data_IF_068012921604
#
_entry.id   IF_068012921604
#
_cell.length_a   1.000
_cell.length_b   1.000
_cell.length_c   1.000
_cell.angle_alpha   90.00
_cell.angle_beta   90.00
_cell.angle_gamma   90.00
#
_symmetry.space_group_name_H-M   'P 1'
#
loop_
_entity.id
_entity.type
_entity.pdbx_description
1 polymer ?
#
# COMPACT_ATOMS: atom_id res chain seq x y z
N UNK A 1 16.91 -55.61 -19.17
CA UNK A 1 16.26 -54.86 -19.66
C UNK A 1 16.11 -53.46 -18.73
N UNK A 2 16.11 -52.09 -19.56
CA UNK A 2 16.76 -51.36 -18.67
C UNK A 2 14.77 -51.01 -18.17
N UNK A 3 14.44 -50.02 -17.10
CA UNK A 3 13.40 -49.42 -16.61
C UNK A 3 12.82 -48.60 -18.28
N UNK A 4 13.98 -48.01 -19.19
CA UNK A 4 13.96 -47.31 -20.42
C UNK A 4 13.18 -48.30 -21.60
N UNK A 5 14.01 -49.41 -21.49
CA UNK A 5 13.36 -50.72 -22.81
C UNK A 5 11.68 -50.83 -22.03
N UNK A 6 11.70 -51.14 -20.65
CA UNK A 6 10.12 -51.61 -20.64
C UNK A 6 9.06 -50.42 -20.34
N UNK A 7 9.53 -49.01 -20.57
CA UNK A 7 8.73 -47.88 -20.53
C UNK A 7 8.36 -47.75 -22.01
N UNK A 8 9.45 -48.00 -22.88
CA UNK A 8 9.71 -47.74 -24.64
C UNK A 8 8.40 -48.67 -25.17
N UNK A 9 8.44 -50.43 -24.65
CA UNK A 9 7.55 -50.99 -24.43
C UNK A 9 6.17 -51.40 -24.19
N UNK A 10 5.74 -50.65 -22.68
CA UNK A 10 4.58 -50.40 -22.32
C UNK A 10 4.48 -49.09 -22.61
N UNK A 11 4.56 -47.86 -23.36
CA UNK A 11 3.95 -46.73 -23.50
C UNK A 11 2.53 -46.29 -22.55
N UNK A 12 1.45 -47.06 -22.57
CA UNK A 12 1.07 -47.19 -21.89
C UNK A 12 0.69 -46.92 -20.26
N UNK A 13 2.16 -47.08 -19.71
CA UNK A 13 2.32 -46.67 -18.12
C UNK A 13 3.12 -45.56 -18.42
N UNK A 14 3.40 -45.08 -18.86
CA UNK A 14 4.21 -43.18 -19.02
C UNK A 14 3.73 -42.53 -19.23
N UNK A 15 1.85 -42.73 -20.13
CA UNK A 15 1.28 -41.85 -20.30
C UNK A 15 0.56 -41.35 -19.39
N UNK A 16 0.06 -42.04 -18.54
CA UNK A 16 -1.09 -41.39 -16.94
C UNK A 16 0.09 -40.57 -15.99
N UNK A 17 1.54 -40.70 -15.80
CA UNK A 17 1.25 -39.30 -15.32
C UNK A 17 2.19 -38.13 -15.76
N UNK A 18 2.16 -38.24 -17.28
CA UNK A 18 2.17 -37.26 -17.94
C UNK A 18 0.78 -36.27 -18.02
N UNK A 19 0.01 -36.75 -18.29
CA UNK A 19 -1.24 -36.62 -18.69
C UNK A 19 -2.17 -35.92 -17.28
N UNK A 20 -1.47 -36.68 -16.34
CA UNK A 20 -2.25 -36.39 -15.07
C UNK A 20 -1.21 -34.97 -14.54
N UNK A 21 0.22 -34.84 -15.17
CA UNK A 21 1.33 -33.34 -14.72
C UNK A 21 0.46 -32.41 -15.64
N UNK A 22 -0.20 -32.62 -17.05
CA UNK A 22 -0.79 -31.77 -17.80
C UNK A 22 -1.81 -30.92 -17.74
N UNK A 23 -2.92 -31.94 -17.09
CA UNK A 23 -4.01 -31.09 -16.69
C UNK A 23 -4.10 -31.22 -14.81
N UNK A 24 -3.44 -31.14 -14.47
CA UNK A 24 -3.18 -30.71 -13.07
C UNK A 24 -2.13 -29.39 -13.32
N UNK A 25 -1.34 -29.19 -14.39
CA UNK A 25 -0.84 -27.90 -14.30
C UNK A 25 -2.03 -26.96 -15.37
N UNK A 26 -2.40 -27.55 -16.30
CA UNK A 26 -3.32 -26.75 -17.40
C UNK A 26 -4.81 -25.89 -16.89
N UNK A 27 -5.02 -26.91 -15.74
CA UNK A 27 -6.63 -26.92 -15.13
C UNK A 27 -5.80 -25.50 -14.08
N UNK A 28 -5.00 -25.70 -13.42
CA UNK A 28 -4.41 -24.63 -12.34
C UNK A 28 -4.38 -23.37 -13.06
N UNK A 29 -3.71 -23.40 -13.81
CA UNK A 29 -3.03 -22.38 -15.00
C UNK A 29 -4.67 -21.43 -15.64
N UNK A 30 -5.47 -22.35 -15.93
CA UNK A 30 -7.04 -21.69 -16.27
C UNK A 30 -7.78 -21.05 -15.04
N UNK A 31 -7.55 -21.96 -13.93
CA UNK A 31 -7.89 -20.83 -12.69
C UNK A 31 -7.19 -20.08 -12.46
N UNK A 32 -5.98 -19.97 -12.48
CA UNK A 32 -5.29 -18.82 -12.20
C UNK A 32 -5.82 -17.68 -12.98
N UNK A 33 -5.95 -17.87 -14.34
CA UNK A 33 -6.24 -17.20 -15.52
C UNK A 33 -7.75 -16.02 -15.23
N UNK A 34 -8.61 -17.13 -14.73
CA UNK A 34 -9.97 -16.74 -14.22
C UNK A 34 -10.34 -16.17 -12.99
N UNK A 35 -9.27 -16.10 -12.19
CA UNK A 35 -9.34 -15.02 -11.03
C UNK A 35 -9.51 -13.59 -11.11
N UNK A 36 -8.36 -13.18 -12.51
CA UNK A 36 -8.34 -12.19 -12.73
C UNK A 36 -8.65 -11.35 -14.26
N UNK A 37 -8.80 -12.82 -15.40
CA UNK A 37 -9.68 -12.23 -16.21
C UNK A 37 -10.70 -13.23 -16.46
N UNK A 38 -12.03 -12.84 -16.58
CA UNK A 38 -11.90 -10.94 -18.06
C UNK A 38 -13.01 -10.27 -17.09
N UNK A 39 -12.23 -9.20 -17.06
CA UNK A 39 -12.45 -7.78 -16.47
C UNK A 39 -14.07 -7.77 -16.31
N UNK A 40 -14.88 -7.54 -17.53
CA UNK A 40 -15.75 -7.25 -17.89
C UNK A 40 -16.61 -8.54 -17.87
N UNK A 41 -17.68 -8.76 -17.13
CA UNK A 41 -18.69 -9.90 -17.50
C UNK A 41 -19.19 -9.82 -18.92
N UNK A 42 -19.07 -10.95 -19.47
CA UNK A 42 -19.02 -12.05 -20.39
C UNK A 42 -20.35 -12.92 -20.22
N UNK A 43 -21.42 -12.69 -21.37
CA UNK A 43 -22.16 -13.94 -21.33
C UNK A 43 -23.60 -13.44 -21.06
N UNK A 44 -24.40 -14.59 -20.82
CA UNK A 44 -26.03 -14.41 -22.05
C UNK A 44 -26.59 -14.52 -20.97
N UNK A 45 -27.55 -14.09 -19.78
CA UNK A 45 -28.59 -14.04 -18.95
C UNK A 45 -27.82 -14.41 -17.60
N UNK A 46 -28.28 -15.45 -17.01
CA UNK A 46 -28.33 -15.39 -15.59
C UNK A 46 -26.16 -16.09 -15.77
N UNK A 47 -25.73 -16.85 -16.63
CA UNK A 47 -24.98 -17.06 -17.01
C UNK A 47 -23.54 -16.56 -17.19
N UNK A 48 -23.16 -14.85 -16.21
CA UNK A 48 -22.18 -14.12 -16.40
C UNK A 48 -20.82 -14.63 -16.18
N UNK A 49 -19.60 -14.74 -16.67
CA UNK A 49 -18.38 -15.11 -16.89
C UNK A 49 -18.23 -13.79 -16.51
N UNK A 50 -16.94 -13.69 -15.50
CA UNK A 50 -15.99 -12.44 -14.67
C UNK A 50 -14.96 -13.20 -13.95
N UNK A 51 -13.57 -12.22 -13.95
CA UNK A 51 -12.73 -12.54 -13.06
C UNK A 51 -13.61 -12.19 -11.64
N UNK A 52 -13.13 -12.89 -10.79
CA UNK A 52 -13.35 -12.98 -9.14
C UNK A 52 -12.97 -11.66 -8.79
N UNK A 53 -11.85 -11.11 -8.98
CA UNK A 53 -11.06 -10.07 -8.44
C UNK A 53 -11.80 -8.87 -8.80
N UNK A 54 -11.66 -8.74 -10.28
CA UNK A 54 -12.32 -7.48 -10.93
C UNK A 54 -13.77 -7.18 -10.46
N UNK A 55 -14.60 -8.43 -10.20
CA UNK A 55 -16.30 -8.60 -9.18
C UNK A 55 -16.05 -8.02 -8.03
N UNK A 56 -14.88 -8.40 -7.63
CA UNK A 56 -15.31 -7.91 -5.76
C UNK A 56 -14.72 -6.47 -5.54
N UNK A 57 -14.09 -5.89 -6.57
CA UNK A 57 -13.72 -4.67 -6.22
C UNK A 57 -13.99 -3.61 -5.34
N UNK A 58 -15.16 -3.64 -5.23
CA UNK A 58 -15.91 -2.62 -4.83
C UNK A 58 -15.64 -2.77 -2.47
N UNK A 59 -16.01 -4.21 -2.33
CA UNK A 59 -15.38 -5.03 -1.44
C UNK A 59 -13.97 -4.97 -0.88
N UNK A 60 -13.21 -5.33 -1.67
CA UNK A 60 -11.56 -4.88 -1.90
C UNK A 60 -10.78 -3.61 -1.65
N UNK A 61 -11.50 -2.74 -2.09
CA UNK A 61 -11.01 -0.92 -2.18
C UNK A 61 -11.49 -0.42 0.03
N UNK A 62 -12.70 -1.10 -0.23
CA UNK A 62 -13.19 -0.51 1.08
C UNK A 62 -12.57 -1.46 2.34
N UNK A 63 -12.33 -2.76 2.59
CA UNK A 63 -11.19 -3.55 2.97
C UNK A 63 -9.76 -3.11 3.17
N UNK A 64 -9.37 -2.75 1.99
CA UNK A 64 -8.02 -2.40 2.01
C UNK A 64 -8.07 -0.71 2.70
N UNK A 65 -8.96 0.18 2.36
CA UNK A 65 -9.22 1.50 3.01
C UNK A 65 -9.00 1.49 4.63
N UNK A 66 -9.81 0.21 4.92
CA UNK A 66 -10.25 0.24 6.58
C UNK A 66 -9.34 -0.21 7.30
N UNK A 67 -8.46 -1.28 6.60
CA UNK A 67 -7.17 -1.57 7.57
C UNK A 67 -5.66 -1.26 7.41
N UNK A 68 -5.77 -0.26 6.12
CA UNK A 68 -5.08 0.80 5.67
C UNK A 68 -5.17 2.21 7.23
N UNK A 69 -5.97 2.55 7.36
CA UNK A 69 -6.58 3.92 8.17
C UNK A 69 -6.44 2.81 9.83
N UNK A 70 -6.67 1.71 9.91
CA UNK A 70 -6.69 0.95 11.29
C UNK A 70 -5.34 0.82 11.82
N UNK A 71 -4.58 0.31 10.87
CA UNK A 71 -2.96 -0.51 11.04
C UNK A 71 -1.80 0.75 10.39
N UNK A 72 -1.95 1.38 9.78
CA UNK A 72 -1.07 2.25 9.40
C UNK A 72 -0.97 3.85 9.27
N UNK A 73 -2.27 4.28 9.09
CA UNK A 73 -2.80 5.70 9.14
C UNK A 73 -3.97 5.98 9.78
N UNK A 74 -3.86 6.55 11.02
CA UNK A 74 -4.76 7.42 11.89
C UNK A 74 -4.65 8.77 11.92
N UNK A 75 -5.67 9.38 11.82
CA UNK A 75 -6.15 10.49 12.64
C UNK A 75 -4.95 11.38 13.54
N UNK A 76 -4.89 10.40 14.47
CA UNK A 76 -4.47 10.51 15.57
C UNK A 76 -2.74 10.58 15.61
N UNK A 77 -2.24 9.37 14.29
CA UNK A 77 -1.23 9.52 14.15
C UNK A 77 -0.25 10.79 13.29
N UNK A 78 -1.49 11.10 12.69
CA UNK A 78 -0.94 12.28 11.75
C UNK A 78 -0.77 13.98 12.93
N UNK A 79 -1.94 13.60 13.96
CA UNK A 79 -1.53 14.69 14.78
C UNK A 79 -0.64 14.54 15.72
N UNK A 80 0.31 13.21 16.25
CA UNK A 80 1.39 13.02 16.52
C UNK A 80 2.45 13.26 15.78
N UNK A 81 2.55 13.08 14.38
CA UNK A 81 3.57 13.52 13.56
C UNK A 81 3.85 14.68 13.12
N UNK A 82 2.85 15.68 13.55
CA UNK A 82 2.65 17.02 13.36
C UNK A 82 3.57 17.48 14.77
N UNK A 83 2.85 16.73 15.58
CA UNK A 83 3.77 17.95 16.86
C UNK A 83 5.28 17.20 17.22
N UNK A 84 5.29 16.13 16.16
CA UNK A 84 6.71 15.55 16.76
C UNK A 84 7.87 16.44 15.59
N UNK A 85 7.21 17.19 14.82
CA UNK A 85 8.25 17.86 13.40
C UNK A 85 8.21 19.29 14.28
N UNK A 86 9.45 19.72 14.06
CA UNK A 86 10.14 20.80 14.27
C UNK A 86 9.26 22.21 13.81
N UNK A 87 7.93 22.18 13.61
CA UNK A 87 7.53 23.54 13.33
C UNK A 87 7.63 24.61 14.04
N UNK A 88 8.04 24.32 15.25
CA UNK A 88 8.17 25.17 16.42
C UNK A 88 9.51 26.12 16.46
N UNK A 89 10.79 25.22 16.00
CA UNK A 89 12.34 25.67 15.72
C UNK A 89 11.85 26.16 14.44
N UNK A 90 11.36 26.00 13.27
CA UNK A 90 11.75 26.29 12.20
C UNK A 90 10.66 28.05 12.36
N UNK A 91 9.85 28.11 13.12
CA UNK A 91 9.34 29.08 12.99
C UNK A 91 9.41 30.19 13.95
N UNK A 92 10.15 29.83 14.89
CA UNK A 92 10.78 30.72 15.85
C UNK A 92 11.88 31.25 15.17
N UNK A 93 13.42 30.47 14.30
CA UNK A 93 14.05 30.74 13.64
C UNK A 93 13.43 32.28 12.45
N UNK A 94 12.54 31.76 12.09
CA UNK A 94 11.83 32.52 10.73
C UNK A 94 11.54 33.94 11.33
N UNK A 95 10.69 34.03 12.60
CA UNK A 95 10.77 35.22 13.33
C UNK A 95 11.87 35.85 13.69
N UNK A 96 12.65 34.88 14.04
CA UNK A 96 13.80 36.31 14.93
C UNK A 96 15.13 36.68 13.43
N UNK A 97 15.08 36.24 12.67
CA UNK A 97 15.51 36.48 11.43
C UNK A 97 14.99 37.38 10.69
N UNK A 98 14.04 37.76 10.86
CA UNK A 98 13.07 39.41 10.47
C UNK A 98 12.56 39.74 11.18
N UNK A 99 12.67 39.47 12.74
CA UNK A 99 13.03 41.08 13.60
C UNK A 99 14.21 41.37 13.57
N UNK A 100 15.51 40.43 13.42
CA UNK A 100 16.77 41.35 13.06
C UNK A 100 17.03 41.95 11.99
N UNK A 101 16.53 41.34 10.94
CA UNK A 101 16.88 42.43 9.84
C UNK A 101 15.57 43.71 10.10
N UNK A 102 14.62 44.06 10.05
CA UNK A 102 13.44 44.96 10.28
C UNK A 102 14.80 45.69 11.76
N UNK A 103 14.76 45.43 12.93
CA UNK A 103 16.03 46.05 13.74
C UNK A 103 17.09 46.79 12.82
N UNK A 104 18.18 46.19 12.04
CA UNK A 104 18.97 46.29 11.15
C UNK A 104 18.88 47.23 10.18
N UNK A 105 17.61 47.22 9.90
CA UNK A 105 17.23 48.81 8.68
C UNK A 105 16.28 50.06 9.13
N UNK A 106 16.08 49.67 10.57
CA UNK A 106 15.89 50.95 11.25
C UNK A 106 16.51 52.08 11.37
N UNK A 107 17.81 51.87 11.22
CA UNK A 107 19.40 52.45 11.36
C UNK A 107 19.21 52.94 13.01
N UNK A 108 18.48 52.68 13.95
CA UNK A 108 18.80 52.66 15.40
C UNK A 108 20.06 53.25 16.21
N UNK A 109 21.03 52.76 15.77
CA UNK A 109 22.46 52.98 15.92
C UNK A 109 22.93 54.63 15.41
N UNK A 110 22.26 54.90 15.05
CA UNK A 110 22.74 56.12 14.73
C UNK A 110 22.17 57.74 15.10
N UNK A 111 21.37 57.62 16.25
CA UNK A 111 20.39 58.39 16.81
C UNK A 111 20.59 58.28 18.11
N UNK A 112 21.40 58.72 19.07
CA UNK A 112 21.42 59.34 20.80
C UNK A 112 20.13 59.21 21.23
N UNK A 113 19.27 59.05 22.08
CA UNK A 113 19.49 57.95 23.50
C UNK A 113 19.42 56.55 22.61
N UNK A 114 18.92 56.32 21.60
CA UNK A 114 18.06 54.85 21.15
C UNK A 114 19.53 54.29 21.12
N UNK A 115 20.30 54.84 20.45
CA UNK A 115 21.84 53.56 20.21
C UNK A 115 22.86 53.03 21.03
N UNK A 116 22.29 53.16 22.42
CA UNK A 116 23.03 52.64 23.62
C UNK A 116 22.08 51.44 23.87
N UNK A 117 20.85 51.85 23.61
CA UNK A 117 19.61 50.66 24.29
C UNK A 117 19.38 49.72 23.20
N UNK A 118 19.77 50.19 21.79
CA UNK A 118 19.65 48.77 21.14
C UNK A 118 19.86 47.33 21.13
N UNK A 119 20.79 47.09 21.90
CA UNK A 119 20.78 45.92 21.85
C UNK A 119 19.79 45.25 23.20
N UNK A 120 19.46 45.90 24.15
CA UNK A 120 18.11 45.71 25.06
C UNK A 120 16.92 45.71 24.50
N UNK A 121 16.58 46.73 23.26
CA UNK A 121 15.75 46.77 22.63
C UNK A 121 15.72 45.48 21.86
N UNK A 122 16.66 44.73 21.36
CA UNK A 122 16.75 43.76 20.45
C UNK A 122 16.44 42.68 20.95
N UNK A 123 17.12 42.29 22.42
CA UNK A 123 16.70 41.14 23.20
C UNK A 123 15.48 41.21 23.65
N UNK A 124 14.72 42.62 24.14
CA UNK A 124 13.57 41.79 24.97
C UNK A 124 12.30 42.12 23.85
N UNK A 125 12.39 42.81 21.93
CA UNK A 125 11.70 42.57 21.43
C UNK A 125 11.59 41.08 21.29
N UNK A 126 13.32 40.48 21.28
CA UNK A 126 13.03 38.97 20.43
C UNK A 126 12.20 38.35 21.17
N UNK A 127 12.95 38.59 22.91
CA UNK A 127 12.03 37.47 24.19
C UNK A 127 10.75 37.41 24.04
N UNK A 128 10.05 38.34 23.95
CA UNK A 128 8.57 38.80 24.04
C UNK A 128 8.21 38.14 22.75
N UNK A 129 8.56 38.61 21.27
CA UNK A 129 8.03 38.18 20.18
C UNK A 129 8.35 36.19 19.99
N UNK A 130 9.59 36.04 20.44
CA UNK A 130 9.92 34.49 20.37
C UNK A 130 8.91 33.94 21.43
N UNK A 131 8.54 34.13 22.62
CA UNK A 131 7.80 33.68 23.63
C UNK A 131 5.98 34.01 22.64
N UNK A 132 5.68 35.07 22.75
CA UNK A 132 4.29 35.09 21.88
C UNK A 132 4.24 34.30 20.60
N UNK A 133 4.81 33.89 19.38
CA UNK A 133 5.05 33.29 18.56
C UNK A 133 5.43 31.97 19.02
N UNK A 134 5.34 31.35 19.97
CA UNK A 134 6.30 29.73 20.65
C UNK A 134 4.46 29.69 20.61
N UNK A 135 3.98 30.32 21.96
CA UNK A 135 1.71 30.06 22.25
C UNK A 135 1.29 30.47 21.02
N UNK A 136 1.75 31.13 20.28
CA UNK A 136 0.29 31.44 18.88
C UNK A 136 0.94 29.97 17.65
N UNK A 137 2.04 29.12 18.24
CA UNK A 137 2.28 27.94 17.13
C UNK A 137 1.72 26.90 17.86
N UNK A 138 1.70 26.56 19.19
CA UNK A 138 1.11 25.65 19.97
C UNK A 138 -0.36 25.90 19.76
N UNK A 139 -1.01 26.90 19.79
CA UNK A 139 -2.49 27.20 19.89
C UNK A 139 -2.45 26.37 18.04
N UNK A 140 -1.66 27.23 16.95
CA UNK A 140 -2.21 27.23 15.75
C UNK A 140 -2.12 25.46 15.59
N UNK A 141 -1.29 24.93 15.93
CA UNK A 141 -1.16 23.01 16.23
C UNK A 141 -1.92 22.50 16.84
N UNK A 142 -2.21 23.18 18.20
CA UNK A 142 -3.70 22.60 18.87
C UNK A 142 -4.74 22.19 18.01
N UNK A 143 -4.98 23.30 17.18
CA UNK A 143 -6.27 23.78 16.46
C UNK A 143 -6.16 23.24 15.01
N UNK A 144 -4.84 23.10 14.50
CA UNK A 144 -4.90 21.97 13.43
C UNK A 144 -5.31 20.65 13.89
N UNK A 145 -4.86 20.09 15.25
CA UNK A 145 -4.75 18.73 15.32
C UNK A 145 -6.08 18.32 16.00
N UNK A 146 -6.86 19.30 16.24
CA UNK A 146 -8.61 19.37 16.78
C UNK A 146 -8.95 19.18 15.27
N UNK A 147 -9.02 19.60 14.02
CA UNK A 147 -9.51 20.18 13.07
C UNK A 147 -9.03 18.59 12.19
N UNK A 148 -7.79 17.94 12.34
CA UNK A 148 -7.50 17.04 11.46
C UNK A 148 -8.31 15.24 12.09
N UNK A 149 -8.29 15.55 13.87
CA UNK A 149 -8.71 14.56 14.46
C UNK A 149 -10.16 14.27 13.85
N UNK A 150 -10.75 15.35 14.54
CA UNK A 150 -12.48 15.68 14.36
C UNK A 150 -13.23 15.60 12.97
N UNK A 151 -12.37 16.02 11.58
CA UNK A 151 -12.63 15.85 10.41
C UNK A 151 -11.94 15.08 9.04
N UNK A 152 -10.84 14.77 9.70
CA UNK A 152 -10.16 13.96 8.42
C UNK A 152 -11.02 12.41 9.00
N UNK A 153 -11.46 12.11 8.25
CA UNK A 153 -11.89 10.40 7.92
C UNK A 153 -11.13 9.67 6.50
N UNK A 154 -10.09 9.24 7.14
CA UNK A 154 -8.70 8.63 6.34
C UNK A 154 -9.05 7.34 5.70
N UNK A 155 -10.49 6.83 6.30
CA UNK A 155 -11.39 5.39 5.85
C UNK A 155 -11.95 6.06 4.42
N UNK A 156 -12.67 7.06 4.55
CA UNK A 156 -13.24 7.51 3.51
C UNK A 156 -12.56 8.26 2.37
N UNK A 157 -11.38 8.86 2.88
CA UNK A 157 -10.40 9.30 1.83
C UNK A 157 -9.41 7.99 0.99
N UNK A 158 -9.30 7.72 1.63
CA UNK A 158 -8.64 6.25 0.90
C UNK A 158 -9.23 5.42 0.25
N UNK A 159 -10.88 5.31 0.53
CA UNK A 159 -11.89 4.46 -0.37
C UNK A 159 -12.28 5.39 -1.67
N UNK A 160 -12.18 6.84 -1.67
CA UNK A 160 -12.29 7.54 -2.67
C UNK A 160 -10.96 7.95 -3.31
N UNK A 161 -9.88 7.31 -2.82
CA UNK A 161 -9.18 7.62 -4.12
C UNK A 161 -8.88 6.18 -4.63
N UNK A 162 -9.24 5.04 -3.72
CA UNK A 162 -8.96 4.16 -4.60
C UNK A 162 -9.89 3.93 -5.38
N UNK A 163 -10.76 4.11 -4.94
CA UNK A 163 -12.58 4.24 -6.22
C UNK A 163 -11.91 5.12 -7.59
N UNK A 164 -11.56 6.25 -7.47
CA UNK A 164 -10.87 6.80 -7.99
C UNK A 164 -9.63 6.65 -9.11
N UNK A 165 -8.82 5.33 -8.64
CA UNK A 165 -8.20 4.39 -9.38
C UNK A 165 -8.68 3.66 -10.55
N UNK A 166 -8.34 3.86 -11.88
CA UNK A 166 -9.36 2.78 -12.88
C UNK A 166 -9.08 1.22 -12.66
N UNK A 167 -9.81 0.88 -13.42
CA UNK A 167 -9.95 -0.83 -12.94
C UNK A 167 -9.04 -1.31 -13.07
N UNK A 168 -8.16 -0.99 -14.31
CA UNK A 168 -6.99 -1.56 -14.34
C UNK A 168 -5.86 -1.69 -13.52
N UNK A 169 -5.87 -0.24 -12.50
CA UNK A 169 -4.77 0.01 -11.93
C UNK A 169 -4.81 -0.79 -10.79
N UNK A 170 -5.85 -1.05 -10.09
CA UNK A 170 -5.84 -2.00 -8.96
C UNK A 170 -6.23 -3.07 -9.50
N UNK A 171 -6.45 -3.77 -10.14
CA UNK A 171 -5.95 -5.41 -11.13
C UNK A 171 -4.38 -5.48 -11.22
N UNK A 172 -3.58 -4.31 -11.46
CA UNK A 172 -2.02 -5.13 -11.54
C UNK A 172 -1.74 -4.67 -10.34
N UNK A 173 -2.21 -3.76 -9.03
CA UNK A 173 -1.46 -4.12 -7.66
C UNK A 173 -1.95 -5.71 -7.27
N UNK A 174 -3.16 -5.72 -7.52
CA UNK A 174 -3.34 -7.09 -6.60
C UNK A 174 -2.72 -8.25 -6.89
N UNK A 175 -2.07 -8.19 -8.92
CA UNK A 175 -1.82 -9.35 -9.95
C UNK A 175 -0.33 -9.26 -9.35
N UNK A 176 0.28 -8.51 -9.53
CA UNK A 176 2.08 -7.68 -9.05
C UNK A 176 2.30 -8.25 -7.54
N UNK A 177 1.38 -8.59 -6.87
CA UNK A 177 1.47 -9.07 -5.52
C UNK A 177 1.69 -10.70 -5.39
N UNK A 178 -0.05 -11.11 -5.86
CA UNK A 178 -0.60 -12.55 -5.93
C UNK A 178 0.96 -13.51 -6.78
N UNK A 179 1.14 -12.58 -8.23
CA UNK A 179 1.05 -13.76 -9.28
C UNK A 179 2.74 -14.61 -8.84
N UNK A 180 3.32 -14.39 -7.68
CA UNK A 180 4.48 -15.27 -7.50
C UNK A 180 3.52 -16.20 -6.72
N UNK A 181 2.91 -15.57 -5.27
CA UNK A 181 2.39 -17.04 -4.82
C UNK A 181 1.26 -17.92 -5.85
N UNK A 182 0.61 -17.12 -6.89
CA UNK A 182 -0.25 -18.21 -7.41
C UNK A 182 0.71 -19.23 -8.24
N UNK A 183 1.85 -18.94 -9.11
CA UNK A 183 2.93 -19.63 -9.59
C UNK A 183 3.00 -20.66 -8.88
N UNK A 184 2.81 -20.84 -7.69
CA UNK A 184 3.49 -22.16 -6.87
C UNK A 184 1.86 -23.43 -6.69
N UNK A 185 1.05 -22.40 -6.42
CA UNK A 185 0.02 -23.23 -7.18
C UNK A 185 -0.22 -23.97 -7.97
N UNK A 186 0.22 -23.24 -9.51
CA UNK A 186 0.10 -23.97 -11.03
C UNK A 186 1.52 -25.21 -10.71
N UNK A 187 2.50 -25.24 -10.33
CA UNK A 187 3.54 -26.27 -9.90
C UNK A 187 2.84 -27.24 -9.12
N UNK A 188 2.49 -27.12 -8.16
CA UNK A 188 1.76 -27.77 -7.11
C UNK A 188 0.81 -28.52 -7.92
N UNK A 189 0.18 -27.79 -8.49
CA UNK A 189 -1.23 -28.73 -9.27
C UNK A 189 0.07 -29.83 -10.49
N UNK A 190 1.04 -29.46 -11.51
CA UNK A 190 1.35 -30.55 -12.18
C UNK A 190 2.35 -31.16 -10.91
N UNK A 191 2.88 -31.21 -10.18
CA UNK A 191 3.14 -32.33 -9.09
C UNK A 191 2.37 -32.84 -8.61
N UNK A 192 1.36 -32.77 -8.13
CA UNK A 192 0.36 -33.31 -7.70
C UNK A 192 -0.43 -34.47 -8.67
N UNK A 193 -0.67 -33.81 -9.97
CA UNK A 193 -1.15 -34.50 -10.78
C UNK A 193 -0.03 -35.63 -11.94
N UNK A 194 1.64 -35.39 -11.62
CA UNK A 194 2.33 -36.39 -11.91
C UNK A 194 2.14 -37.38 -10.59
N UNK A 195 2.07 -37.07 -9.36
CA UNK A 195 2.12 -38.03 -8.21
C UNK A 195 0.78 -38.71 -8.33
N UNK A 196 -0.32 -38.09 -8.53
CA UNK A 196 -1.42 -38.99 -9.03
C UNK A 196 -1.22 -40.20 -10.17
N UNK A 197 -0.74 -39.35 -11.12
CA UNK A 197 -0.97 -40.24 -11.94
C UNK A 197 0.46 -41.65 -12.18
N UNK A 198 1.44 -41.59 -10.83
CA UNK A 198 2.39 -42.46 -11.10
C UNK A 198 1.09 -43.29 -9.97
N UNK A 199 0.67 -43.11 -9.18
CA UNK A 199 0.05 -44.15 -8.36
C UNK A 199 -0.96 -44.66 -8.86
N UNK A 200 -1.80 -43.81 -10.42
CA UNK A 200 -2.59 -44.77 -11.30
C UNK A 200 -1.52 -46.12 -12.17
N UNK A 201 -0.22 -45.89 -12.24
CA UNK A 201 0.33 -46.90 -12.89
C UNK A 201 0.85 -48.03 -12.14
N UNK A 202 1.02 -47.25 -10.76
CA UNK A 202 1.51 -48.77 -9.54
C UNK A 202 0.03 -49.56 -9.22
N UNK A 203 -0.63 -48.91 -9.53
CA UNK A 203 -2.06 -49.91 -8.98
C UNK A 203 -2.88 -50.68 -10.35
N UNK A 204 -2.68 -49.66 -11.59
CA UNK A 204 -2.72 -50.94 -12.81
C UNK A 204 -1.08 -51.86 -12.57
N UNK A 205 -0.20 -51.75 -12.15
CA UNK A 205 1.07 -52.67 -12.17
C UNK A 205 0.74 -54.09 -11.11
N UNK A 206 -0.22 -53.53 -10.13
CA UNK A 206 -0.77 -54.72 -8.85
C UNK A 206 -1.65 -55.15 -9.30
N UNK A 207 -2.33 -54.92 -10.11
CA UNK A 207 -4.00 -55.56 -10.36
C UNK A 207 -4.14 -56.16 -12.15
N UNK A 208 -2.70 -56.04 -12.83
CA UNK A 208 -2.15 -57.43 -13.51
C UNK A 208 -1.13 -58.02 -13.20
#
# INVERSE_FOLDING_TARGET
MTLIDMLMENWRYAILPVLGMLIGWGTNWLALKMLFKPRKPFGVGRYKIQGLIPSRRNDLSGTIAKTISDELLSSDDLVKAMNELDIKGIALSQVNSIVEKKIESLDLKSSPPFGMLHDTIVSTAQSIVSSQVEDSIDDFLGNMGDHVSGNLDIVRLMEEKLSSLDDERIEEIVTEVSKKELKHIERLGAVLGFIIGCLQVLLLWLTE
#
